data_IF_277623755927
#
_entry.id   IF_277623755927
#
_cell.length_a   1.000
_cell.length_b   1.000
_cell.length_c   1.000
_cell.angle_alpha   90.00
_cell.angle_beta   90.00
_cell.angle_gamma   90.00
#
_symmetry.space_group_name_H-M   'P 1'
#
loop_
_entity.id
_entity.type
_entity.pdbx_description
1 polymer ?
#
# COMPACT_ATOMS: atom_id res chain seq x y z
N UNK A 1 -20.05 -10.23 10.35
CA UNK A 1 -19.82 -10.02 8.84
C UNK A 1 -18.29 -8.91 8.86
N UNK A 2 -17.40 -9.29 8.93
CA UNK A 2 -16.39 -7.99 9.31
C UNK A 2 -16.06 -7.43 7.70
N UNK A 3 -16.15 -6.18 7.34
CA UNK A 3 -16.20 -5.74 5.87
C UNK A 3 -14.80 -5.21 5.64
N UNK A 4 -13.93 -6.16 4.74
CA UNK A 4 -12.76 -6.05 4.38
C UNK A 4 -12.48 -4.96 3.43
N UNK A 5 -11.41 -4.17 4.72
CA UNK A 5 -11.35 -2.99 3.96
C UNK A 5 -10.24 -2.80 2.46
N UNK A 6 -10.24 -1.61 1.88
CA UNK A 6 -9.55 -2.24 0.84
C UNK A 6 -7.83 -1.98 1.40
N UNK A 7 -7.82 -0.95 2.15
CA UNK A 7 -5.96 -1.43 2.91
C UNK A 7 -6.13 -3.63 2.97
N UNK A 8 -6.58 -4.01 3.70
CA UNK A 8 -6.06 -5.40 3.84
C UNK A 8 -6.18 -5.99 2.36
N UNK A 9 -7.21 -5.51 1.30
CA UNK A 9 -7.34 -6.20 0.27
C UNK A 9 -5.38 -6.10 -0.30
N UNK A 10 -5.54 -4.53 -0.08
CA UNK A 10 -4.02 -3.88 -0.76
C UNK A 10 -2.60 -5.06 0.17
N UNK A 11 -2.77 -4.98 1.22
CA UNK A 11 -1.80 -5.75 2.28
C UNK A 11 -1.10 -7.31 1.28
N UNK A 12 -2.54 -7.81 1.09
CA UNK A 12 -2.00 -9.13 0.48
C UNK A 12 -1.62 -9.36 -0.60
N UNK A 13 -1.94 -8.32 -1.66
CA UNK A 13 -0.82 -7.82 -2.98
C UNK A 13 0.47 -7.18 -2.77
N UNK A 14 1.22 -7.05 -1.47
CA UNK A 14 2.45 -6.53 -1.08
C UNK A 14 3.09 -7.82 -1.00
N UNK A 15 4.44 -7.85 -1.22
CA UNK A 15 5.65 -9.06 -1.67
C UNK A 15 6.63 -8.06 -0.78
N UNK A 16 7.18 -8.73 0.02
CA UNK A 16 8.28 -8.11 0.34
C UNK A 16 9.95 -8.27 -0.38
N UNK A 17 10.38 -7.15 -0.26
CA UNK A 17 11.12 -7.00 -1.37
C UNK A 17 11.18 -6.68 -2.89
N UNK A 18 9.84 -6.21 -3.30
CA UNK A 18 9.06 -5.82 -3.79
C UNK A 18 8.83 -4.26 -3.81
N UNK A 19 9.55 -3.80 -5.06
CA UNK A 19 9.27 -2.25 -4.91
C UNK A 19 8.01 -1.78 -5.82
N UNK A 20 7.00 -0.66 -4.81
CA UNK A 20 5.78 -0.71 -5.81
C UNK A 20 5.55 0.88 -6.06
N UNK A 21 5.72 1.33 -7.04
CA UNK A 21 4.64 2.56 -7.72
C UNK A 21 3.72 2.57 -7.36
N UNK A 22 3.36 4.21 -7.35
CA UNK A 22 1.90 4.47 -6.48
C UNK A 22 1.02 4.42 -7.96
N UNK A 23 1.27 4.17 -9.12
CA UNK A 23 0.37 3.71 -10.17
C UNK A 23 0.23 1.90 -10.19
N UNK A 24 0.89 1.02 -9.53
CA UNK A 24 1.06 -0.04 -9.45
C UNK A 24 -0.01 -0.19 -8.44
N UNK A 25 -0.30 0.16 -7.37
CA UNK A 25 -1.16 0.22 -6.01
C UNK A 25 -2.30 0.75 -6.41
N UNK A 26 -2.73 1.55 -7.66
CA UNK A 26 -3.77 2.31 -8.05
C UNK A 26 -4.62 1.40 -8.53
N UNK A 27 -4.39 0.18 -8.92
CA UNK A 27 -5.21 -1.18 -9.36
C UNK A 27 -6.18 -1.64 -8.32
N UNK A 28 -5.45 -1.63 -7.32
CA UNK A 28 -6.10 -2.13 -6.10
C UNK A 28 -7.24 -1.37 -4.76
N UNK A 29 -6.80 0.16 -4.74
CA UNK A 29 -7.08 1.03 -4.29
C UNK A 29 -7.16 2.25 -4.49
N UNK A 30 -8.46 2.85 -4.54
CA UNK A 30 -9.08 4.35 -5.23
C UNK A 30 -8.38 5.35 -4.25
N UNK A 31 -7.58 4.74 -2.74
CA UNK A 31 -6.75 5.98 -1.84
C UNK A 31 -5.68 5.20 -1.80
N UNK A 32 -5.29 5.22 -2.22
CA UNK A 32 -3.51 4.40 -2.81
C UNK A 32 -2.38 5.67 -1.11
N UNK A 33 -2.60 6.69 -1.34
CA UNK A 33 -1.64 7.88 -0.29
C UNK A 33 -2.18 7.60 0.88
N UNK A 34 -3.72 7.57 1.33
CA UNK A 34 -4.04 7.18 2.59
C UNK A 34 -3.48 6.30 3.25
N UNK A 35 -3.38 4.57 2.37
CA UNK A 35 -3.24 3.30 2.62
C UNK A 35 -1.63 3.44 2.59
N UNK A 36 -0.51 3.71 1.64
CA UNK A 36 0.65 3.89 1.69
C UNK A 36 1.19 4.56 3.19
N UNK A 37 0.23 5.75 3.76
CA UNK A 37 0.87 6.32 4.90
C UNK A 37 0.82 5.17 6.43
N UNK A 38 -0.32 4.79 6.43
CA UNK A 38 -0.77 3.68 7.05
C UNK A 38 -0.19 2.94 6.90
N UNK A 39 0.38 1.84 6.16
CA UNK A 39 1.30 1.06 5.58
C UNK A 39 2.74 1.62 5.85
N UNK A 40 3.37 2.28 6.13
CA UNK A 40 4.48 3.44 6.05
C UNK A 40 4.06 2.72 7.56
N UNK A 41 3.41 4.22 8.04
CA UNK A 41 3.37 4.09 10.08
C UNK A 41 3.18 2.99 10.74
N UNK A 42 2.61 1.50 10.01
CA UNK A 42 2.75 0.70 10.75
C UNK A 42 4.21 -0.40 10.28
N UNK A 43 5.27 0.17 9.58
CA UNK A 43 6.37 -0.39 9.10
C UNK A 43 5.90 -1.71 8.49
N UNK A 44 4.75 -1.71 7.79
CA UNK A 44 4.56 -3.03 6.49
C UNK A 44 5.21 -2.49 5.77
N UNK A 45 5.06 -1.03 5.34
CA UNK A 45 6.00 -0.75 3.93
C UNK A 45 7.11 0.39 4.00
N UNK A 46 8.45 0.42 3.55
CA UNK A 46 9.74 1.70 3.80
C UNK A 46 9.13 2.31 2.46
N UNK A 47 9.44 3.84 2.86
CA UNK A 47 9.38 4.76 1.77
C UNK A 47 10.82 4.78 1.36
N UNK A 48 10.76 4.00 -0.15
CA UNK A 48 12.00 3.89 -0.68
C UNK A 48 12.63 5.31 -1.47
N UNK A 49 11.53 6.01 -2.09
CA UNK A 49 11.72 7.31 -2.75
C UNK A 49 10.94 8.20 -2.60
N UNK A 50 11.15 9.32 -2.25
CA UNK A 50 10.00 10.48 -2.15
C UNK A 50 10.05 11.86 -3.02
N UNK A 51 10.76 11.11 -4.25
CA UNK A 51 10.09 12.10 -5.55
C UNK A 51 11.61 11.62 -7.11
N UNK A 52 10.12 11.86 -8.34
CA UNK A 52 10.67 12.35 -9.05
C UNK A 52 9.95 13.17 -9.58
#
# INVERSE_FOLDING_TARGET
MTKRTSLEQLKRHLRPGKVYRREDLACWSNAVDRHLQQLVKDNTLLKLAGGL
#
